data_IF_493804730473
#
_entry.id   IF_493804730473
#
_cell.length_a   1.000
_cell.length_b   1.000
_cell.length_c   1.000
_cell.angle_alpha   90.00
_cell.angle_beta   90.00
_cell.angle_gamma   90.00
#
_symmetry.space_group_name_H-M   'P 1'
#
loop_
_entity.id
_entity.type
_entity.pdbx_description
1 polymer ?
#
# COMPACT_ATOMS: atom_id res chain seq x y z
N UNK A 1 7.54 -9.00 1.88
CA UNK A 1 7.53 -7.35 2.35
C UNK A 1 9.17 -7.06 1.91
N UNK A 2 10.40 -7.26 2.49
CA UNK A 2 11.61 -6.46 2.06
C UNK A 2 11.72 -6.43 0.72
N UNK A 3 11.49 -7.18 -0.37
CA UNK A 3 11.61 -6.37 -1.89
C UNK A 3 10.48 -5.50 -2.33
N UNK A 4 9.74 -5.07 -1.73
CA UNK A 4 8.51 -4.13 -1.50
C UNK A 4 9.23 -2.67 -1.50
N UNK A 5 9.56 -3.07 0.24
CA UNK A 5 10.22 -1.74 0.86
C UNK A 5 11.99 -1.18 -0.36
N UNK A 6 12.74 -2.37 -0.44
CA UNK A 6 13.67 -2.15 -1.15
C UNK A 6 13.60 -1.55 -2.09
N UNK A 7 12.56 -1.97 -3.34
CA UNK A 7 11.82 -1.42 -4.51
C UNK A 7 11.56 -0.43 -4.29
N UNK A 8 11.13 0.33 -3.65
CA UNK A 8 10.27 1.75 -3.32
C UNK A 8 11.68 2.28 -2.79
N UNK A 9 12.37 2.39 -1.59
CA UNK A 9 13.82 3.37 -1.10
C UNK A 9 14.50 3.05 -2.31
N UNK A 10 14.89 2.70 -3.61
CA UNK A 10 15.36 2.28 -4.58
C UNK A 10 15.30 3.30 -5.67
N UNK A 11 13.63 3.39 -5.66
CA UNK A 11 12.74 4.16 -6.54
C UNK A 11 12.63 5.26 -6.36
N UNK A 12 12.73 5.67 -4.98
CA UNK A 12 11.74 6.50 -4.33
C UNK A 12 12.60 8.01 -5.12
N UNK A 13 13.89 8.09 -4.87
CA UNK A 13 14.50 9.41 -6.13
C UNK A 13 14.60 9.35 -7.45
N UNK A 14 14.30 8.68 -8.06
CA UNK A 14 13.26 8.15 -9.54
C UNK A 14 12.28 8.61 -9.83
N UNK A 15 11.16 8.95 -9.12
CA UNK A 15 9.69 8.98 -9.05
C UNK A 15 9.86 10.15 -10.06
N UNK A 16 10.72 11.27 -10.10
CA UNK A 16 10.22 12.49 -10.45
C UNK A 16 10.84 12.72 -11.56
N UNK A 17 12.06 12.36 -11.74
CA UNK A 17 13.02 12.09 -12.89
C UNK A 17 13.25 10.54 -13.52
N UNK A 18 12.19 10.57 -14.15
CA UNK A 18 12.30 8.90 -14.67
C UNK A 18 13.94 7.90 -15.52
N UNK A 19 14.15 7.50 -14.34
CA UNK A 19 15.40 6.99 -15.04
C UNK A 19 15.17 5.74 -15.91
N UNK A 20 15.74 5.45 -17.05
CA UNK A 20 15.40 4.79 -18.47
C UNK A 20 16.82 3.62 -18.36
N UNK A 21 17.73 3.73 -17.37
CA UNK A 21 19.00 2.98 -17.84
C UNK A 21 18.77 1.49 -17.02
N UNK A 22 19.29 0.16 -17.05
CA UNK A 22 19.47 -0.58 -16.36
C UNK A 22 20.99 -0.86 -15.17
N UNK A 23 21.95 0.62 -15.61
CA UNK A 23 22.85 0.84 -15.15
C UNK A 23 22.86 2.24 -14.21
N UNK A 24 22.52 1.95 -13.17
CA UNK A 24 22.30 2.55 -11.93
C UNK A 24 22.39 2.41 -10.55
N UNK A 25 22.98 3.09 -9.44
CA UNK A 25 23.15 3.13 -8.49
C UNK A 25 22.17 2.84 -7.58
N UNK A 26 22.51 1.28 -6.52
CA UNK A 26 21.13 1.11 -6.04
C UNK A 26 20.54 2.03 -4.99
N UNK A 27 21.75 2.49 -4.34
CA UNK A 27 20.99 3.29 -2.95
C UNK A 27 22.05 4.65 -3.28
N UNK A 28 21.51 5.70 -2.84
CA UNK A 28 21.87 7.06 -3.19
C UNK A 28 21.77 7.51 -1.70
N UNK A 29 22.04 8.92 -1.04
CA UNK A 29 21.93 9.78 -0.20
C UNK A 29 20.69 10.20 -0.12
N UNK A 30 20.10 10.37 -0.94
CA UNK A 30 18.63 10.80 -1.19
C UNK A 30 17.75 10.21 -1.14
N UNK A 31 17.68 8.49 -0.95
CA UNK A 31 16.75 7.14 -1.37
C UNK A 31 16.49 7.13 0.48
N UNK A 32 14.98 7.03 0.24
CA UNK A 32 13.99 6.73 1.23
C UNK A 32 12.60 6.48 1.69
N UNK A 33 12.28 5.83 1.89
CA UNK A 33 11.06 5.07 1.75
C UNK A 33 9.82 6.08 1.10
N UNK A 34 8.60 5.88 0.74
CA UNK A 34 7.22 6.58 0.60
C UNK A 34 6.07 5.78 1.13
N UNK A 35 5.22 6.36 0.29
CA UNK A 35 4.08 5.81 1.18
C UNK A 35 3.29 3.85 0.64
N UNK A 36 4.30 4.12 -0.53
CA UNK A 36 4.70 2.28 -1.13
C UNK A 36 4.82 1.23 -0.36
N UNK A 37 5.78 1.27 0.63
CA UNK A 37 6.52 0.95 1.90
C UNK A 37 5.39 1.32 3.19
N UNK A 38 5.01 2.29 3.44
CA UNK A 38 3.86 2.83 4.57
C UNK A 38 2.91 1.74 4.62
N UNK A 39 1.97 1.96 2.90
CA UNK A 39 0.90 1.82 2.79
C UNK A 39 0.74 -0.26 2.95
N UNK A 40 1.91 -0.47 2.16
CA UNK A 40 2.34 -1.84 2.02
C UNK A 40 2.04 -3.09 3.69
N UNK A 41 3.35 -2.10 4.48
CA UNK A 41 3.00 -2.96 5.77
C UNK A 41 2.09 -2.64 6.67
N UNK A 42 0.85 -1.36 6.43
CA UNK A 42 -0.35 -1.37 6.69
C UNK A 42 -1.16 -2.68 6.00
N UNK A 43 -1.09 -3.02 4.72
CA UNK A 43 -2.13 -3.80 4.64
C UNK A 43 -1.52 -5.60 5.04
N UNK A 44 -0.33 -5.33 4.88
CA UNK A 44 0.43 -6.77 5.57
C UNK A 44 -0.33 -6.58 7.16
N UNK A 45 -0.24 -5.97 7.90
CA UNK A 45 -0.60 -5.96 9.72
C UNK A 45 -1.77 -5.47 9.68
N UNK A 46 -2.79 -5.46 8.53
CA UNK A 46 -4.39 -5.91 8.60
C UNK A 46 -4.55 -7.17 8.28
N UNK A 47 -3.57 -8.19 7.11
CA UNK A 47 -4.10 -9.46 7.06
C UNK A 47 -3.48 -10.03 7.99
N UNK A 48 -2.42 -9.77 9.02
CA UNK A 48 -2.10 -10.62 10.31
C UNK A 48 -3.14 -10.42 11.43
N UNK A 49 -3.62 -9.90 11.30
CA UNK A 49 -5.00 -9.22 12.55
C UNK A 49 -5.94 -9.65 11.91
N UNK A 50 -6.12 -9.90 11.00
CA UNK A 50 -7.25 -11.02 10.29
C UNK A 50 -7.24 -12.19 10.56
N UNK A 51 -6.10 -12.80 10.37
CA UNK A 51 -5.77 -14.43 10.44
C UNK A 51 -5.36 -14.17 12.08
N UNK A 52 -5.49 -13.38 13.03
CA UNK A 52 -5.94 -13.85 14.93
C UNK A 52 -6.72 -13.55 15.16
N UNK A 53 -7.92 -13.41 13.92
CA UNK A 53 -9.07 -13.60 14.41
C UNK A 53 -9.91 -11.68 15.22
N UNK A 54 -8.70 -10.60 14.97
CA UNK A 54 -9.56 -9.62 15.39
C UNK A 54 -10.40 -8.95 14.76
N UNK A 55 -11.30 -8.97 13.59
CA UNK A 55 -12.08 -8.70 13.00
C UNK A 55 -12.30 -8.86 11.37
N UNK A 56 -13.16 -7.88 10.70
CA UNK A 56 -13.00 -8.10 9.44
C UNK A 56 -12.38 -7.13 8.84
N UNK A 57 -11.36 -8.22 7.51
CA UNK A 57 -10.40 -7.59 6.94
C UNK A 57 -10.61 -6.03 6.13
N UNK A 58 -11.48 -5.73 5.68
CA UNK A 58 -11.78 -4.51 5.16
C UNK A 58 -11.93 -3.25 6.70
N UNK A 59 -12.07 -3.59 7.72
CA UNK A 59 -12.14 -2.36 8.97
C UNK A 59 -10.77 -2.86 9.12
N UNK A 60 -10.31 -3.62 9.25
CA UNK A 60 -8.92 -3.43 9.59
C UNK A 60 -7.65 -2.76 8.93
N UNK A 61 -8.08 -2.96 7.61
CA UNK A 61 -7.68 -2.70 6.67
C UNK A 61 -7.73 -0.78 6.97
N UNK A 62 -8.67 -0.73 6.99
CA UNK A 62 -8.75 1.20 6.92
C UNK A 62 -8.08 1.31 8.38
N UNK A 63 -8.25 0.56 10.05
CA UNK A 63 -7.64 1.01 10.60
C UNK A 63 -6.17 1.49 10.84
N UNK A 64 -5.51 0.33 10.06
CA UNK A 64 -4.10 -0.04 9.90
C UNK A 64 -3.57 1.19 8.77
N UNK A 65 -4.45 1.29 7.92
CA UNK A 65 -3.68 2.66 6.67
C UNK A 65 -4.29 3.77 7.10
N UNK A 66 -5.49 3.92 8.33
CA UNK A 66 -4.73 5.46 9.18
C UNK A 66 -4.14 5.36 10.18
N UNK A 67 -3.99 4.45 11.11
CA UNK A 67 -2.66 4.12 12.12
C UNK A 67 -1.56 4.44 11.70
N UNK A 68 -0.86 3.75 10.38
CA UNK A 68 0.38 3.89 9.63
C UNK A 68 0.21 5.29 8.97
N UNK A 69 -0.69 6.21 8.11
CA UNK A 69 -0.42 7.51 7.71
C UNK A 69 -0.57 8.15 8.82
N UNK A 70 -0.67 8.42 10.30
CA UNK A 70 -0.86 8.89 11.28
C UNK A 70 0.26 8.70 11.77
N UNK A 71 1.14 7.26 11.45
CA UNK A 71 2.82 7.16 11.84
C UNK A 71 3.43 8.10 11.36
N UNK A 72 3.58 7.78 10.41
CA UNK A 72 4.27 8.33 9.27
C UNK A 72 3.71 9.50 8.39
N UNK A 73 3.20 10.63 8.76
CA UNK A 73 2.55 11.71 7.78
C UNK A 73 3.47 12.34 6.42
N UNK A 74 4.84 12.25 6.45
CA UNK A 74 5.49 12.79 5.77
C UNK A 74 6.18 11.90 4.28
N UNK A 75 5.80 10.78 4.09
CA UNK A 75 5.72 9.17 3.51
C UNK A 75 5.25 9.50 1.74
N UNK A 76 4.98 10.68 1.42
CA UNK A 76 4.75 11.65 0.09
C UNK A 76 3.60 10.52 -0.11
N UNK A 77 2.64 10.38 0.42
CA UNK A 77 1.16 10.42 -0.03
C UNK A 77 0.34 11.09 -0.95
N UNK A 78 -0.55 10.65 -2.20
CA UNK A 78 -1.22 11.02 -3.10
C UNK A 78 -2.21 12.31 -2.16
N UNK A 79 -2.26 13.00 -2.83
CA UNK A 79 -3.37 14.36 -2.00
C UNK A 79 -4.72 13.75 -2.24
N UNK A 80 -5.35 12.63 -3.05
CA UNK A 80 -6.98 12.10 -2.57
C UNK A 80 -6.65 10.70 -1.55
N UNK A 81 -5.27 10.03 -1.57
CA UNK A 81 -5.42 9.22 0.20
C UNK A 81 -5.31 10.18 1.03
N UNK A 82 -4.78 11.20 0.98
CA UNK A 82 -5.00 12.34 2.35
C UNK A 82 -6.00 12.61 2.21
N UNK A 83 -6.69 13.33 1.83
CA UNK A 83 -8.06 13.79 1.52
C UNK A 83 -8.87 12.91 2.18
N UNK A 84 -8.94 11.59 2.05
CA UNK A 84 -9.83 10.11 2.04
C UNK A 84 -9.26 9.87 3.75
N UNK A 85 -8.01 10.02 4.05
CA UNK A 85 -7.58 9.77 5.45
C UNK A 85 -7.93 10.68 6.37
N UNK A 86 -8.01 12.30 5.63
CA UNK A 86 -8.58 13.09 6.91
C UNK A 86 -9.78 13.18 7.13
N UNK A 87 -10.85 12.67 5.87
CA UNK A 87 -12.31 13.17 6.10
C UNK A 87 -12.82 12.45 7.27
N UNK A 88 -14.08 12.47 7.29
CA UNK A 88 -15.23 12.10 8.62
C UNK A 88 -15.46 10.87 8.58
N UNK A 89 -15.25 10.46 6.97
CA UNK A 89 -15.66 8.89 6.43
C UNK A 89 -14.62 8.44 5.60
N UNK A 90 -14.26 7.22 5.98
CA UNK A 90 -12.93 6.23 4.68
C UNK A 90 -13.92 5.87 4.13
N UNK A 91 -15.17 5.78 3.04
CA UNK A 91 -15.60 5.60 1.86
C UNK A 91 -14.67 5.22 1.03
N UNK A 92 -14.96 4.59 -0.46
CA UNK A 92 -14.49 3.95 -1.45
C UNK A 92 -14.60 5.18 -2.58
N UNK A 93 -13.40 5.78 -3.01
CA UNK A 93 -13.61 7.42 -3.82
C UNK A 93 -12.90 7.17 -5.35
N UNK A 94 -12.45 6.09 -5.67
CA UNK A 94 -12.56 6.37 -7.15
C UNK A 94 -11.13 6.35 -7.50
N UNK A 95 -10.02 6.07 -6.75
CA UNK A 95 -8.84 6.36 -7.08
C UNK A 95 -8.04 6.07 -8.74
N UNK A 96 -7.06 7.04 -9.26
CA UNK A 96 -6.86 6.49 -10.63
C UNK A 96 -5.23 6.13 -9.79
N UNK A 97 -4.62 6.14 -9.13
CA UNK A 97 -2.97 5.88 -8.91
C UNK A 97 -2.93 4.23 -8.63
N UNK A 98 -1.90 4.06 -8.36
CA UNK A 98 -1.90 2.48 -8.12
C UNK A 98 -1.71 2.38 -6.89
N UNK A 99 -2.38 2.91 -6.13
CA UNK A 99 -2.32 2.76 -4.37
C UNK A 99 -2.76 1.41 -3.97
N UNK A 100 -3.78 0.48 -4.97
CA UNK A 100 -3.89 -0.88 -4.59
C UNK A 100 -3.25 -1.72 -4.91
N UNK A 101 -2.52 -1.52 -6.49
CA UNK A 101 -1.47 -2.25 -7.07
C UNK A 101 -0.23 -1.98 -6.13
N UNK A 102 0.42 -1.14 -5.55
CA UNK A 102 1.73 -1.72 -4.55
C UNK A 102 1.52 -1.95 -3.31
N UNK A 103 0.54 -1.89 -2.53
CA UNK A 103 0.18 -2.64 -1.57
C UNK A 103 -0.27 -4.06 -1.45
N UNK A 104 -0.69 -4.72 -2.11
CA UNK A 104 -0.99 -5.74 -2.50
C UNK A 104 -0.27 -7.13 -2.18
N UNK A 105 1.20 -6.71 -2.17
CA UNK A 105 2.17 -7.84 -2.06
C UNK A 105 2.15 -8.66 -0.83
N UNK A 106 1.55 -8.61 0.40
CA UNK A 106 0.98 -8.94 1.83
C UNK A 106 -0.15 -9.89 1.44
N UNK A 107 -0.78 -9.79 0.87
CA UNK A 107 -1.62 -10.39 -0.11
C UNK A 107 -1.57 -11.77 -0.87
N UNK A 108 -0.58 -11.42 -1.79
CA UNK A 108 0.13 -12.29 -2.43
C UNK A 108 1.47 -13.20 -1.81
N UNK A 109 1.84 -13.10 -0.38
CA UNK A 109 2.34 -13.56 0.38
C UNK A 109 2.13 -14.10 1.03
N UNK A 110 1.29 -14.25 1.46
CA UNK A 110 0.16 -14.90 2.56
C UNK A 110 -0.59 -16.07 2.13
N UNK A 111 -1.28 -15.80 0.84
CA UNK A 111 -1.75 -16.67 0.16
C UNK A 111 -1.29 -17.98 -0.47
N UNK A 112 -1.60 -18.89 -0.39
CA UNK A 112 -0.83 -20.17 -0.87
C UNK A 112 -1.85 -20.80 -2.69
N UNK A 113 -2.84 -19.58 -2.56
CA UNK A 113 -3.46 -20.23 -3.79
C UNK A 113 -4.30 -19.06 -4.61
N UNK A 114 -4.11 -18.55 -5.90
CA UNK A 114 -4.73 -17.52 -6.60
C UNK A 114 -6.29 -17.34 -5.92
N UNK A 115 -7.09 -18.37 -5.50
CA UNK A 115 -8.33 -18.21 -5.27
C UNK A 115 -8.60 -17.48 -3.50
N UNK A 116 -7.32 -18.10 -2.84
CA UNK A 116 -6.83 -17.46 -1.38
C UNK A 116 -6.20 -16.09 -1.46
N UNK A 117 -5.58 -15.66 -2.74
CA UNK A 117 -5.00 -14.27 -2.76
C UNK A 117 -5.96 -13.16 -2.94
N UNK A 118 -7.28 -13.33 -3.89
CA UNK A 118 -7.68 -12.56 -4.77
C UNK A 118 -9.09 -11.40 -3.30
N UNK A 119 -9.21 -12.46 -2.63
CA UNK A 119 -10.31 -11.65 -1.64
C UNK A 119 -9.47 -10.82 -0.65
N UNK A 120 -8.18 -11.49 -0.30
CA UNK A 120 -7.69 -10.90 0.28
C UNK A 120 -6.80 -9.30 -0.18
N UNK A 121 -6.75 -9.11 -1.69
CA UNK A 121 -6.65 -8.03 -2.39
C UNK A 121 -7.51 -7.13 -2.64
N UNK A 122 -8.91 -7.84 -2.89
CA UNK A 122 -10.05 -7.37 -3.20
C UNK A 122 -10.66 -6.40 -2.61
N UNK A 123 -10.60 -6.80 -0.65
CA UNK A 123 -10.99 -6.31 0.13
C UNK A 123 -10.40 -4.98 0.88
N UNK A 124 -8.69 -4.81 0.67
CA UNK A 124 -8.57 -3.99 1.19
C UNK A 124 -8.21 -3.18 -0.07
N UNK A 125 -8.71 -3.17 -1.20
CA UNK A 125 -8.20 -2.47 -2.68
C UNK A 125 -9.80 -1.60 -2.44
N UNK A 126 -10.86 -2.48 -2.55
CA UNK A 126 -12.13 -2.03 -2.38
C UNK A 126 -12.42 -0.25 -1.86
N UNK A 127 -11.74 -0.45 -0.41
CA UNK A 127 -12.05 0.46 0.32
C UNK A 127 -11.12 1.63 -0.45
N UNK A 128 -10.11 1.52 -1.12
CA UNK A 128 -9.33 2.93 -1.26
C UNK A 128 -9.72 3.28 -3.08
N UNK A 129 -10.92 2.90 -3.26
CA UNK A 129 -11.88 3.19 -4.51
C UNK A 129 -11.12 2.06 -5.82
N UNK A 130 -10.50 1.88 -5.73
CA UNK A 130 -9.90 1.10 -7.29
C UNK A 130 -10.40 -0.31 -7.43
N UNK A 131 -11.54 0.23 -8.15
CA UNK A 131 -12.33 -1.48 -9.09
C UNK A 131 -11.06 -1.71 -9.78
N UNK A 132 -10.27 -2.72 -9.65
CA UNK A 132 -9.97 -3.92 -10.40
C UNK A 132 -10.71 -3.87 -11.38
N UNK A 133 -10.99 -3.79 -12.69
CA UNK A 133 -12.44 -3.85 -13.80
C UNK A 133 -11.42 -5.29 -13.84
N UNK A 134 -11.93 -6.53 -14.18
CA UNK A 134 -12.01 -7.96 -14.79
C UNK A 134 -12.03 -7.53 -16.40
#
# INVERSE_FOLDING_TARGET
MYGAAVGDIVGSIYEIENLRSKDFPLFSAGSHFTDDTVLTAAIEEAILRWDEGDGELETLAVEELLHFFNAHPDAAYGGRFIEWARGPEQKPYGSFGNGSAMRISGAGFYAKTLEEAQPLADGPCVQCGVHISK
#
